data_IF_436412944829
#
_entry.id   IF_436412944829
#
_cell.length_a   1.000
_cell.length_b   1.000
_cell.length_c   1.000
_cell.angle_alpha   90.00
_cell.angle_beta   90.00
_cell.angle_gamma   90.00
#
_symmetry.space_group_name_H-M   'P 1'
#
loop_
_entity.id
_entity.type
_entity.pdbx_description
1 polymer ?
#
# COMPACT_ATOMS: atom_id res chain seq x y z
N UNK A 1 -12.46 6.66 7.46
CA UNK A 1 -10.75 6.17 6.73
C UNK A 1 -10.81 6.40 6.21
N UNK A 2 -9.25 7.47 5.73
CA UNK A 2 -8.93 7.79 4.06
C UNK A 2 -7.96 6.12 4.37
N UNK A 3 -8.16 4.97 3.25
CA UNK A 3 -7.28 3.87 3.29
C UNK A 3 -6.03 4.29 3.42
N UNK A 4 -5.62 5.59 3.02
CA UNK A 4 -4.07 5.67 2.76
C UNK A 4 -3.66 5.84 4.24
N UNK A 5 -4.43 5.66 5.55
CA UNK A 5 -3.60 5.97 7.21
C UNK A 5 -3.55 4.31 6.91
N UNK A 6 -4.77 3.38 6.49
CA UNK A 6 -4.42 2.10 6.66
C UNK A 6 -3.03 1.37 5.49
N UNK A 7 -3.05 1.87 4.64
CA UNK A 7 -1.78 1.36 3.99
C UNK A 7 -0.21 1.75 4.56
N UNK A 8 -0.36 3.00 4.81
CA UNK A 8 0.76 3.22 6.04
C UNK A 8 1.01 2.49 6.81
N UNK A 9 0.11 1.72 7.58
CA UNK A 9 0.36 1.30 9.17
C UNK A 9 0.54 0.17 8.85
N UNK A 10 -0.02 -0.26 7.37
CA UNK A 10 0.76 -1.62 6.69
C UNK A 10 1.99 -1.98 6.31
N UNK A 11 2.20 -0.91 5.64
CA UNK A 11 4.18 -0.52 5.50
C UNK A 11 4.57 -0.48 6.83
N UNK A 12 4.23 0.56 7.53
CA UNK A 12 4.90 0.58 8.86
C UNK A 12 5.35 -0.84 9.57
N UNK A 13 4.12 -1.95 9.72
CA UNK A 13 4.56 -3.02 10.50
C UNK A 13 5.06 -3.81 9.65
N UNK A 14 4.65 -4.02 8.52
CA UNK A 14 5.12 -5.45 7.50
C UNK A 14 6.16 -4.66 6.57
N UNK A 15 7.27 -4.78 6.82
CA UNK A 15 8.79 -4.43 5.73
C UNK A 15 8.66 -5.08 4.85
N UNK A 16 8.31 -6.15 4.88
CA UNK A 16 8.47 -7.16 3.46
C UNK A 16 7.30 -6.86 2.48
N UNK A 17 6.30 -6.17 2.92
CA UNK A 17 4.99 -6.24 2.06
C UNK A 17 4.96 -5.18 0.80
N UNK A 18 5.84 -4.57 0.34
CA UNK A 18 6.33 -3.96 -0.91
C UNK A 18 7.07 -5.10 -1.73
N UNK A 19 7.87 -5.48 -1.41
CA UNK A 19 8.36 -6.73 -2.02
C UNK A 19 7.63 -7.93 -2.18
N UNK A 20 6.83 -7.94 -1.66
CA UNK A 20 5.51 -9.22 -1.67
C UNK A 20 4.70 -8.38 -2.82
N UNK A 21 4.07 -7.81 -2.68
CA UNK A 21 3.24 -6.48 -3.75
C UNK A 21 4.20 -6.65 -4.97
N UNK A 22 5.23 -6.32 -4.95
CA UNK A 22 6.06 -6.18 -6.50
C UNK A 22 6.75 -7.44 -6.58
N UNK A 23 5.98 -8.69 -6.18
CA UNK A 23 7.12 -10.06 -6.42
C UNK A 23 8.26 -10.37 -6.86
N UNK A 24 8.86 -9.25 -5.75
CA UNK A 24 10.45 -9.59 -5.60
C UNK A 24 10.70 -10.32 -4.40
N UNK A 25 11.77 -10.87 -4.28
CA UNK A 25 12.33 -11.50 -3.03
C UNK A 25 12.40 -10.93 -1.66
N UNK A 26 11.84 -10.91 -0.72
CA UNK A 26 11.68 -10.23 0.32
C UNK A 26 12.70 -10.16 1.06
N UNK A 27 13.52 -10.81 1.31
CA UNK A 27 14.91 -10.40 1.18
C UNK A 27 15.21 -9.10 1.15
N UNK A 28 15.23 -8.99 -0.16
CA UNK A 28 15.56 -7.41 -0.10
C UNK A 28 15.22 -6.60 0.81
N UNK A 29 14.18 -6.64 1.02
CA UNK A 29 13.29 -5.81 1.65
C UNK A 29 14.33 -5.17 2.80
N UNK A 30 15.36 -5.95 3.47
CA UNK A 30 16.24 -5.71 5.12
C UNK A 30 16.80 -4.33 4.75
N UNK A 31 17.68 -4.11 3.31
CA UNK A 31 18.26 -3.56 2.55
C UNK A 31 17.30 -1.56 2.85
N UNK A 32 16.40 -1.50 3.38
CA UNK A 32 15.37 -1.33 2.92
C UNK A 32 14.88 0.08 3.98
N UNK A 33 14.95 1.30 4.27
CA UNK A 33 13.78 2.51 5.22
C UNK A 33 13.01 2.39 5.28
N UNK A 34 11.50 2.37 5.47
CA UNK A 34 10.17 2.74 5.33
C UNK A 34 10.25 4.23 5.90
N UNK A 35 9.39 5.18 5.50
CA UNK A 35 9.05 6.71 5.57
C UNK A 35 7.87 7.19 4.81
N UNK A 36 7.24 8.26 5.78
CA UNK A 36 6.39 9.08 5.15
C UNK A 36 6.91 10.07 5.09
N UNK A 37 7.69 11.12 4.22
CA UNK A 37 8.01 12.01 4.06
C UNK A 37 7.48 13.09 3.71
N UNK A 38 7.37 14.30 4.04
CA UNK A 38 6.14 15.19 4.37
C UNK A 38 7.11 16.67 3.52
N UNK A 39 6.38 16.86 2.32
CA UNK A 39 7.50 17.91 1.09
C UNK A 39 7.09 18.89 1.65
N UNK A 40 7.87 20.22 2.91
CA UNK A 40 7.48 21.27 3.06
C UNK A 40 7.14 22.49 2.62
N UNK A 41 7.76 22.05 1.06
CA UNK A 41 6.90 23.83 0.62
C UNK A 41 5.62 23.89 -0.20
N UNK A 42 5.12 22.07 0.19
CA UNK A 42 3.68 22.07 -0.75
C UNK A 42 2.54 21.47 0.76
N UNK A 43 3.03 20.71 1.66
CA UNK A 43 2.10 20.00 2.44
C UNK A 43 2.14 18.58 1.40
N UNK A 44 2.75 18.25 0.44
CA UNK A 44 2.64 16.88 -0.25
C UNK A 44 3.39 15.56 0.68
N UNK A 45 2.68 14.50 0.99
CA UNK A 45 3.20 13.24 1.11
C UNK A 45 2.66 12.17 0.67
N UNK A 46 3.96 11.09 0.23
CA UNK A 46 3.49 10.07 -0.24
C UNK A 46 2.63 9.09 0.52
N UNK A 47 2.19 7.96 0.29
CA UNK A 47 1.92 6.96 1.57
C UNK A 47 2.80 6.14 1.80
N UNK A 48 4.05 6.55 0.52
CA UNK A 48 5.17 5.61 1.54
C UNK A 48 5.89 5.86 0.16
N UNK A 49 7.80 5.88 1.26
CA UNK A 49 8.86 5.65 0.56
C UNK A 49 9.47 4.60 1.47
N UNK A 50 10.44 4.03 0.07
CA UNK A 50 11.11 3.04 1.09
C UNK A 50 12.48 3.12 0.06
N UNK A 51 13.04 3.78 1.12
CA UNK A 51 14.97 4.18 1.00
C UNK A 51 15.65 3.12 1.45
N UNK A 52 16.99 2.99 0.00
CA UNK A 52 17.42 1.77 0.30
C UNK A 52 18.77 2.40 1.08
N UNK A 53 19.63 1.29 2.15
CA UNK A 53 20.83 1.83 2.75
C UNK A 53 21.88 1.85 1.47
N UNK A 54 22.00 0.82 0.69
CA UNK A 54 22.72 0.96 -0.88
C UNK A 54 22.52 1.57 -2.17
N UNK A 55 23.51 2.15 -2.48
CA UNK A 55 23.69 2.93 -3.39
C UNK A 55 22.85 2.55 -4.83
N UNK A 56 23.69 1.02 -5.13
CA UNK A 56 22.26 0.46 -6.45
C UNK A 56 21.65 0.45 -6.75
N UNK A 57 20.23 0.62 -5.42
CA UNK A 57 19.07 -0.12 -4.95
C UNK A 57 17.89 1.03 -5.40
N UNK A 58 17.01 1.51 -6.34
CA UNK A 58 16.24 2.52 -6.41
C UNK A 58 15.39 2.76 -4.74
N UNK A 59 15.38 4.28 -4.93
CA UNK A 59 13.93 4.25 -4.09
C UNK A 59 12.61 4.05 -4.54
N UNK A 60 11.73 3.43 -3.82
CA UNK A 60 10.69 3.18 -4.10
C UNK A 60 9.92 4.77 -3.40
N UNK A 61 9.02 4.97 -4.35
CA UNK A 61 7.74 5.90 -4.02
C UNK A 61 6.35 5.53 -4.25
N UNK A 62 5.55 5.18 -3.21
CA UNK A 62 4.39 4.66 -3.47
C UNK A 62 3.46 5.71 -3.36
N UNK A 63 1.86 4.98 -3.85
CA UNK A 63 1.05 5.93 -4.38
C UNK A 63 0.01 4.76 -4.05
N UNK A 64 -1.22 4.83 -2.98
CA UNK A 64 -2.02 4.02 -3.10
C UNK A 64 -3.59 4.36 -3.51
N UNK A 65 -4.30 3.66 -4.64
CA UNK A 65 -5.90 4.16 -5.24
C UNK A 65 -6.92 3.20 -4.52
N UNK A 66 -8.25 3.79 -3.95
CA UNK A 66 -9.24 2.85 -3.39
C UNK A 66 -10.24 3.21 -4.13
N UNK A 67 -9.92 4.45 -5.34
CA UNK A 67 -11.62 5.17 -6.24
C UNK A 67 -10.61 5.58 -6.94
N UNK A 68 -11.51 5.50 -8.20
CA UNK A 68 -11.13 6.54 -9.43
C UNK A 68 -10.65 7.62 -9.41
N UNK A 69 -9.47 8.22 -9.68
CA UNK A 69 -9.17 9.26 -9.47
C UNK A 69 -7.99 9.55 -10.97
N UNK A 70 -8.89 10.64 -11.84
CA UNK A 70 -8.63 10.17 -13.15
C UNK A 70 -7.01 11.36 -13.55
N UNK A 71 -6.97 12.21 -12.35
CA UNK A 71 -5.75 13.42 -12.41
C UNK A 71 -4.79 12.40 -11.63
N UNK A 72 -4.85 10.99 -11.63
CA UNK A 72 -3.75 10.87 -10.39
C UNK A 72 -2.17 10.65 -10.91
N UNK A 73 -2.40 10.33 -12.49
CA UNK A 73 -0.68 10.25 -12.54
C UNK A 73 -0.44 11.88 -12.94
N UNK A 74 -1.19 12.72 -13.08
CA UNK A 74 -0.26 14.30 -12.95
C UNK A 74 -0.22 14.21 -11.93
N UNK A 75 -0.76 14.36 -10.32
CA UNK A 75 -0.46 14.68 -9.10
C UNK A 75 0.68 13.72 -8.51
N UNK A 76 0.67 12.05 -9.39
CA UNK A 76 1.59 11.48 -9.02
C UNK A 76 3.36 11.87 -9.48
N UNK A 77 2.70 11.99 -10.72
CA UNK A 77 4.21 12.63 -11.30
C UNK A 77 5.16 14.37 -10.85
N UNK A 78 3.94 14.67 -10.56
CA UNK A 78 4.76 16.27 -10.04
C UNK A 78 5.25 16.37 -8.55
N UNK A 79 4.54 14.94 -7.97
CA UNK A 79 4.94 15.05 -6.36
C UNK A 79 6.06 13.94 -6.28
N UNK A 80 6.49 13.25 -7.20
CA UNK A 80 7.69 12.56 -7.76
C UNK A 80 9.12 14.07 -8.03
N UNK A 81 8.25 14.37 -9.37
CA UNK A 81 9.94 15.21 -9.38
C UNK A 81 9.86 16.51 -8.39
N UNK A 82 8.63 16.67 -7.21
CA UNK A 82 9.06 17.56 -6.33
C UNK A 82 10.00 17.12 -5.07
N UNK A 83 9.77 15.92 -5.47
CA UNK A 83 10.35 14.96 -3.92
C UNK A 83 11.95 14.97 -4.47
N UNK A 84 12.64 14.86 -5.96
CA UNK A 84 13.86 14.90 -6.91
C UNK A 84 14.01 16.33 -6.74
N UNK A 85 13.36 16.97 -6.59
CA UNK A 85 14.13 18.48 -6.67
C UNK A 85 14.09 18.88 -5.51
N UNK A 86 13.57 18.76 -4.31
CA UNK A 86 13.77 18.78 -2.94
C UNK A 86 15.04 18.30 -2.47
N UNK A 87 15.01 16.49 -2.62
CA UNK A 87 16.21 15.84 -1.85
C UNK A 87 17.44 15.38 -2.74
N UNK A 88 17.28 16.10 -4.12
CA UNK A 88 18.29 15.75 -4.90
C UNK A 88 19.20 14.37 -4.79
N UNK A 89 18.20 13.06 -4.83
CA UNK A 89 19.09 11.98 -4.31
C UNK A 89 19.82 11.28 -5.36
N UNK A 90 21.29 10.79 -4.61
CA UNK A 90 22.18 10.26 -5.67
C UNK A 90 21.74 8.65 -6.47
N UNK A 91 20.52 8.16 -5.75
CA UNK A 91 19.99 6.97 -6.46
C UNK A 91 18.92 7.26 -7.14
N UNK A 92 19.00 5.90 -8.00
CA UNK A 92 17.84 5.86 -8.89
C UNK A 92 16.63 5.82 -7.96
N UNK A 93 15.33 6.20 -8.69
CA UNK A 93 13.99 6.02 -8.14
C UNK A 93 13.12 5.19 -8.90
N UNK A 94 11.77 4.45 -8.52
CA UNK A 94 10.72 3.86 -9.05
C UNK A 94 9.73 4.10 -8.44
N UNK A 95 8.48 4.14 -9.54
CA UNK A 95 7.03 4.69 -9.12
C UNK A 95 6.11 3.64 -8.66
N UNK A 96 5.78 3.23 -7.71
CA UNK A 96 4.66 2.05 -7.07
C UNK A 96 3.33 2.71 -7.11
N UNK A 97 2.73 2.79 -8.24
CA UNK A 97 1.18 3.11 -8.38
C UNK A 97 0.82 1.58 -8.07
N UNK A 98 -0.18 1.64 -6.75
CA UNK A 98 -1.07 0.59 -6.13
C UNK A 98 -2.64 0.82 -6.29
N UNK A 99 -3.29 -0.08 -7.27
CA UNK A 99 -4.56 0.44 -6.87
C UNK A 99 -5.65 -1.15 -6.85
N UNK A 100 -6.51 -0.53 -5.88
CA UNK A 100 -7.49 -1.14 -5.20
C UNK A 100 -7.92 -2.37 -6.46
N UNK A 101 -8.28 -1.85 -7.54
CA UNK A 101 -8.96 -2.52 -8.79
C UNK A 101 -8.39 -2.01 -9.69
N UNK A 102 -8.39 -2.38 -10.87
CA UNK A 102 -7.56 -1.70 -12.29
C UNK A 102 -8.92 -0.80 -12.56
N UNK A 103 -10.13 -0.95 -12.81
CA UNK A 103 -11.21 -0.03 -12.83
C UNK A 103 -10.74 1.49 -12.81
N UNK A 104 -10.08 1.43 -11.12
CA UNK A 104 -9.81 2.48 -10.50
C UNK A 104 -8.44 3.42 -11.59
N UNK A 105 -7.41 2.94 -12.27
CA UNK A 105 -6.37 3.09 -12.98
C UNK A 105 -7.04 3.88 -13.76
N UNK A 106 -6.73 5.34 -13.83
CA UNK A 106 -7.80 5.92 -15.17
C UNK A 106 -6.55 6.09 -16.53
N UNK A 107 -7.04 5.89 -17.38
CA UNK A 107 -6.76 5.56 -18.91
C UNK A 107 -5.32 6.83 -19.00
N UNK A 108 -3.87 6.14 -18.64
CA UNK A 108 -2.76 6.08 -18.86
C UNK A 108 -2.37 7.38 -20.67
N UNK A 109 -2.21 8.66 -20.50
CA UNK A 109 -1.75 9.50 -21.74
C UNK A 109 -0.28 8.65 -21.92
N UNK A 110 -0.01 9.16 -23.36
CA UNK A 110 1.52 8.92 -23.76
C UNK A 110 2.46 8.95 -23.06
N UNK A 111 2.84 10.14 -22.17
CA UNK A 111 3.84 10.65 -21.45
C UNK A 111 3.87 9.71 -20.15
N UNK A 112 2.84 8.86 -19.97
CA UNK A 112 2.92 7.90 -18.86
C UNK A 112 2.87 6.73 -19.51
N UNK A 113 2.65 6.74 -20.61
CA UNK A 113 3.31 4.98 -21.47
C UNK A 113 3.95 4.96 -21.17
N UNK A 114 5.27 5.81 -22.10
CA UNK A 114 6.18 5.16 -22.08
C UNK A 114 7.37 4.96 -20.41
N UNK A 115 6.38 5.61 -19.30
CA UNK A 115 7.08 5.47 -18.13
C UNK A 115 6.82 4.11 -17.51
N UNK A 116 5.21 3.74 -18.02
CA UNK A 116 5.14 2.25 -17.36
C UNK A 116 5.47 1.33 -18.38
N UNK A 117 5.85 1.41 -19.84
CA UNK A 117 6.53 0.43 -20.93
C UNK A 117 7.83 0.13 -20.27
N UNK A 118 8.61 1.27 -20.09
CA UNK A 118 10.44 0.86 -19.17
C UNK A 118 9.80 0.99 -17.66
N UNK A 119 9.09 0.56 -17.22
CA UNK A 119 8.83 0.38 -16.01
C UNK A 119 9.12 1.64 -14.72
N UNK A 120 9.35 2.34 -14.92
CA UNK A 120 10.20 3.55 -14.04
C UNK A 120 8.44 3.59 -13.13
N UNK A 121 7.63 3.52 -13.73
CA UNK A 121 6.24 3.42 -13.12
C UNK A 121 6.14 2.11 -13.01
N UNK A 122 5.54 1.37 -11.65
CA UNK A 122 5.26 0.18 -11.93
C UNK A 122 3.58 0.09 -10.82
N UNK A 123 2.48 -0.82 -11.62
CA UNK A 123 1.27 -1.36 -11.16
C UNK A 123 1.81 -2.12 -10.46
N UNK A 124 0.43 -1.86 -9.52
CA UNK A 124 -0.03 -3.22 -8.84
C UNK A 124 -1.14 -3.39 -8.64
N UNK A 125 -1.81 -4.17 -8.77
CA UNK A 125 -3.86 -4.42 -8.45
C UNK A 125 -3.78 -5.32 -7.43
N UNK A 126 -4.58 -4.79 -6.44
CA UNK A 126 -4.72 -5.55 -5.53
C UNK A 126 -5.40 -6.47 -5.29
N UNK A 127 -6.71 -6.24 -6.07
CA UNK A 127 -7.74 -7.24 -6.42
C UNK A 127 -6.89 -8.39 -7.32
N UNK A 128 -5.69 -8.71 -7.77
CA UNK A 128 -4.83 -9.75 -8.52
C UNK A 128 -4.90 -10.73 -6.79
N UNK A 129 -4.66 -10.40 -5.76
CA UNK A 129 -4.72 -10.78 -4.31
C UNK A 129 -6.22 -11.64 -3.90
N UNK A 130 -6.92 -11.16 -4.07
CA UNK A 130 -8.35 -11.42 -3.43
C UNK A 130 -8.48 -13.05 -2.98
N UNK A 131 -7.68 -14.10 -4.40
CA UNK A 131 -8.02 -15.65 -3.93
C UNK A 131 -6.82 -16.35 -4.22
N UNK A 132 -5.80 -15.36 -3.90
CA UNK A 132 -3.89 -15.83 -3.99
C UNK A 132 -4.20 -16.54 -2.52
N UNK A 133 -3.96 -18.01 -2.42
CA UNK A 133 -3.07 -18.67 -1.21
C UNK A 133 -1.80 -17.98 -0.60
N UNK A 134 -1.91 -17.46 0.76
CA UNK A 134 -0.67 -16.73 0.71
C UNK A 134 -0.63 -17.37 2.92
N UNK A 135 0.83 -17.53 2.78
CA UNK A 135 1.39 -17.10 4.49
C UNK A 135 1.75 -15.93 5.18
N UNK A 136 1.30 -14.96 4.34
CA UNK A 136 1.98 -13.24 4.63
C UNK A 136 0.47 -12.92 5.60
N UNK A 137 1.02 -12.18 7.17
CA UNK A 137 -0.05 -11.48 7.26
C UNK A 137 -0.99 -10.25 6.81
N UNK A 138 0.49 -9.73 5.80
CA UNK A 138 0.21 -8.36 5.13
C UNK A 138 -0.86 -8.78 4.12
N UNK A 139 -0.49 -9.92 3.17
CA UNK A 139 -1.42 -9.80 2.19
C UNK A 139 -2.99 -10.35 2.38
N UNK A 140 -2.68 -11.15 3.71
CA UNK A 140 -4.47 -11.36 4.25
C UNK A 140 -5.44 -10.24 4.45
N UNK A 141 -4.51 -9.45 5.25
CA UNK A 141 -5.20 -8.07 6.03
C UNK A 141 -5.55 -7.54 4.40
N UNK A 142 -4.85 -7.28 3.46
CA UNK A 142 -5.02 -6.76 2.56
C UNK A 142 -6.81 -7.33 1.78
N UNK A 143 -6.73 -8.56 1.31
CA UNK A 143 -7.34 -9.43 1.43
C UNK A 143 -8.59 -9.17 1.73
N UNK A 144 -8.93 -9.11 3.38
CA UNK A 144 -9.82 -8.72 4.57
C UNK A 144 -10.31 -7.33 3.70
N UNK A 145 -9.39 -6.18 3.38
CA UNK A 145 -9.60 -5.04 3.19
C UNK A 145 -10.66 -5.17 1.93
N UNK A 146 -10.05 -5.86 0.77
CA UNK A 146 -10.70 -5.62 -0.18
C UNK A 146 -12.29 -6.59 -0.27
N UNK A 147 -12.49 -7.46 0.51
CA UNK A 147 -13.01 -8.66 0.70
C UNK A 147 -14.54 -7.58 0.93
N UNK A 148 -15.93 -8.54 0.11
CA UNK A 148 -17.17 -7.68 0.62
C UNK A 148 -17.40 -8.13 2.36
N UNK A 149 -18.62 -7.82 2.86
CA UNK A 149 -18.80 -7.84 3.90
C UNK A 149 -18.97 -9.67 4.62
N UNK A 150 -19.22 -9.97 3.37
CA UNK A 150 -20.45 -11.67 3.79
C UNK A 150 -18.32 -12.61 4.17
N UNK A 151 -17.97 -12.41 2.95
CA UNK A 151 -16.30 -12.67 3.19
C UNK A 151 -15.35 -12.01 3.94
N UNK A 152 -15.60 -11.32 4.50
CA UNK A 152 -14.82 -10.26 5.64
C UNK A 152 -15.01 -11.30 6.73
N UNK A 153 -15.58 -11.60 7.41
CA UNK A 153 -15.81 -12.82 8.50
C UNK A 153 -15.20 -14.14 8.56
N UNK A 154 -15.20 -14.35 7.79
CA UNK A 154 -14.54 -16.00 7.18
C UNK A 154 -12.95 -15.16 7.31
N UNK A 155 -12.76 -14.64 6.08
CA UNK A 155 -11.27 -14.22 6.26
C UNK A 155 -10.67 -13.48 7.62
N UNK A 156 -11.28 -13.15 8.31
CA UNK A 156 -10.99 -12.26 9.84
C UNK A 156 -10.32 -13.49 10.73
N UNK A 157 -11.58 -14.72 10.98
CA UNK A 157 -11.56 -15.57 11.44
C UNK A 157 -10.36 -16.19 10.78
N UNK A 158 -10.07 -16.37 9.68
CA UNK A 158 -9.06 -17.08 9.65
C UNK A 158 -7.35 -17.14 9.60
N UNK A 159 -7.36 -15.47 10.01
CA UNK A 159 -6.38 -14.43 10.10
C UNK A 159 -6.48 -14.50 11.87
N UNK A 160 -7.18 -14.47 12.58
CA UNK A 160 -7.35 -14.97 14.09
C UNK A 160 -6.95 -16.56 14.28
N UNK A 161 -7.53 -17.57 13.38
CA UNK A 161 -6.32 -18.85 14.04
C UNK A 161 -4.97 -18.87 13.38
N UNK A 162 -5.07 -18.11 12.20
CA UNK A 162 -3.22 -17.99 12.17
C UNK A 162 -2.37 -17.12 13.22
N UNK A 163 -3.05 -16.32 13.60
CA UNK A 163 -2.76 -15.20 14.84
C UNK A 163 -1.94 -16.09 16.19
N UNK A 164 -3.10 -16.97 16.33
CA UNK A 164 -2.76 -17.79 17.44
C UNK A 164 -1.08 -18.71 17.26
N UNK A 165 -1.40 -18.94 16.29
CA UNK A 165 0.31 -19.90 16.24
C UNK A 165 1.35 -19.09 15.84
N UNK A 166 1.47 -17.72 15.92
CA UNK A 166 2.52 -16.76 15.95
C UNK A 166 3.06 -16.75 17.26
N UNK A 167 4.40 -16.97 17.55
CA UNK A 167 4.92 -16.75 18.58
C UNK A 167 6.08 -15.46 18.97
N UNK A 168 5.53 -14.59 18.51
CA UNK A 168 6.02 -13.57 18.35
C UNK A 168 4.59 -12.29 18.93
N UNK A 169 4.98 -11.84 20.39
CA UNK A 169 3.60 -11.36 21.14
C UNK A 169 3.11 -10.14 20.50
N UNK A 170 4.34 -9.16 19.92
CA UNK A 170 4.43 -8.11 19.30
C UNK A 170 3.86 -8.07 18.12
N UNK A 171 3.90 -8.95 16.75
CA UNK A 171 3.23 -9.47 15.27
C UNK A 171 2.37 -9.59 15.89
N UNK A 172 1.70 -10.05 16.62
CA UNK A 172 0.12 -10.55 17.50
C UNK A 172 -0.40 -9.65 17.80
N UNK A 173 0.33 -8.76 18.45
CA UNK A 173 -0.61 -7.18 18.96
C UNK A 173 -1.11 -6.24 17.75
N UNK A 174 -0.01 -6.51 17.01
CA UNK A 174 -0.09 -5.21 15.66
C UNK A 174 -1.21 -5.72 14.68
N UNK A 175 -0.90 -7.74 14.00
CA UNK A 175 -2.18 -7.82 13.71
C UNK A 175 -3.06 -7.99 13.97
N UNK A 176 -3.89 -8.00 15.33
CA UNK A 176 -4.61 -7.93 15.91
C UNK A 176 -5.30 -6.69 15.71
N UNK A 177 -4.88 -5.81 15.68
CA UNK A 177 -5.08 -3.99 15.78
C UNK A 177 -5.40 -3.70 14.31
N UNK A 178 -4.79 -4.43 13.35
CA UNK A 178 -4.65 -3.97 11.91
C UNK A 178 -6.07 -4.76 11.80
N UNK A 179 -6.08 -5.88 11.85
CA UNK A 179 -7.61 -6.63 11.50
C UNK A 179 -8.75 -6.17 12.47
N UNK A 180 -8.82 -5.71 13.71
CA UNK A 180 -10.32 -4.79 14.31
C UNK A 180 -10.29 -3.72 13.76
N UNK A 181 -9.50 -2.93 13.11
CA UNK A 181 -9.36 -2.07 12.46
C UNK A 181 -10.17 -1.64 11.04
N UNK A 182 -9.75 -2.70 10.61
CA UNK A 182 -10.09 -3.39 9.31
C UNK A 182 -11.53 -3.27 9.17
N UNK A 183 -11.99 -4.28 10.48
CA UNK A 183 -13.51 -4.98 10.65
C UNK A 183 -14.72 -3.54 11.30
N UNK A 184 -14.08 -2.76 12.15
CA UNK A 184 -14.67 -1.66 12.25
C UNK A 184 -14.84 -0.85 11.33
N UNK A 185 -14.15 -0.68 10.29
CA UNK A 185 -14.40 0.26 8.96
C UNK A 185 -15.20 -0.49 8.34
N UNK A 186 -14.91 -1.83 8.12
CA UNK A 186 -16.05 -2.39 6.96
C UNK A 186 -17.67 -2.28 7.68
N UNK A 187 -17.66 -2.37 9.53
CA UNK A 187 -19.25 -3.09 9.67
C UNK A 187 -19.42 -1.96 10.61
N UNK A 188 -18.47 -1.32 10.53
CA UNK A 188 -18.75 0.44 11.51
C UNK A 188 -19.78 1.19 10.75
N UNK A 189 -20.22 1.03 9.64
CA UNK A 189 -20.50 2.25 8.82
C UNK A 189 -22.24 1.64 8.84
N UNK A 190 -22.58 1.58 9.74
CA UNK A 190 -24.14 1.60 10.53
C UNK A 190 -24.60 3.34 10.33
N UNK A 191 -24.81 3.60 9.39
CA UNK A 191 -25.50 4.85 9.38
C UNK A 191 -26.55 5.44 10.67
N UNK A 192 -25.92 6.08 11.46
CA UNK A 192 -26.87 6.74 12.31
C UNK A 192 -27.55 7.63 11.36
N UNK A 193 -28.67 6.93 10.89
CA UNK A 193 -30.22 7.69 10.45
C UNK A 193 -30.51 8.85 10.99
N UNK A 194 -30.00 10.21 11.15
CA UNK A 194 -31.13 10.93 11.51
C UNK A 194 -32.62 11.04 10.72
N UNK A 195 -32.86 10.26 10.92
CA UNK A 195 -34.52 10.74 10.85
C UNK A 195 -35.11 11.71 11.11
N UNK A 196 -36.05 12.82 10.23
CA UNK A 196 -36.09 13.80 11.35
C UNK A 196 -37.13 14.16 12.09
#
# INVERSE_FOLDING_TARGET
>A
MKTDTLFYQLFNTFHTLLFELIERPIAEAEGYEFSSVEVKEKAFRFDGIFSPKAKDKPIYLIEVQFQQKEDFYWEYLSEIYLYLNQYRPEREWQAIAIFARRSYEPEPRSHVQEMLDCQRIRRVYLEDLLDRETDSFAIGIIQLILSNESQAITKARQLGEKIEQENNTEIQEQVLELIETVLVYKFGRVEVGYYP
#
